data_IF_467610764253
#
_entry.id   IF_467610764253
#
_cell.length_a   1.000
_cell.length_b   1.000
_cell.length_c   1.000
_cell.angle_alpha   90.00
_cell.angle_beta   90.00
_cell.angle_gamma   90.00
#
_symmetry.space_group_name_H-M   'P 1'
#
loop_
_entity.id
_entity.type
_entity.pdbx_description
1 polymer ?
#
# COMPACT_ATOMS: atom_id res chain seq x y z
N UNK A 1 23.42 -3.47 -23.64
CA UNK A 1 22.10 -2.67 -22.52
C UNK A 1 22.45 -3.49 -20.99
N UNK A 2 22.60 -3.06 -19.87
CA UNK A 2 22.61 -3.64 -18.77
C UNK A 2 21.11 -4.39 -18.30
N UNK A 3 21.67 -4.99 -17.51
CA UNK A 3 20.34 -5.87 -16.97
C UNK A 3 19.79 -4.88 -15.52
N UNK A 4 20.22 -3.77 -15.02
CA UNK A 4 19.24 -3.21 -14.21
C UNK A 4 18.58 -2.15 -15.46
N UNK A 5 18.84 -1.60 -16.27
CA UNK A 5 18.33 -0.63 -17.48
C UNK A 5 16.81 -1.62 -18.04
N UNK A 6 17.64 -3.14 -18.19
CA UNK A 6 16.00 -4.19 -18.56
C UNK A 6 15.38 -4.73 -17.47
N UNK A 7 15.33 -4.56 -16.39
CA UNK A 7 14.61 -4.51 -15.18
C UNK A 7 13.66 -3.21 -15.47
N UNK A 8 14.73 -1.65 -15.12
CA UNK A 8 13.63 -0.76 -15.18
C UNK A 8 13.07 -0.96 -15.92
N UNK A 9 13.07 -1.34 -17.24
CA UNK A 9 12.21 -0.62 -18.52
C UNK A 9 11.03 -1.76 -18.29
N UNK A 10 11.31 -3.29 -17.96
CA UNK A 10 9.87 -4.32 -17.47
C UNK A 10 9.31 -3.95 -16.79
N UNK A 11 9.63 -3.00 -15.68
CA UNK A 11 8.48 -2.55 -14.60
C UNK A 11 8.06 -1.52 -14.72
N UNK A 12 8.57 -0.62 -15.50
CA UNK A 12 7.65 0.71 -16.91
C UNK A 12 6.40 0.30 -17.50
N UNK A 13 7.19 -0.83 -18.22
CA UNK A 13 6.13 -1.27 -19.48
C UNK A 13 4.82 -2.01 -18.52
N UNK A 14 5.04 -2.43 -17.55
CA UNK A 14 3.93 -2.97 -16.57
C UNK A 14 2.84 -2.08 -16.29
N UNK A 15 3.24 -0.77 -15.63
CA UNK A 15 1.79 0.05 -14.99
C UNK A 15 2.90 1.60 -15.44
N UNK A 16 3.47 1.46 -15.65
CA UNK A 16 4.34 3.04 -15.67
C UNK A 16 4.60 3.39 -14.64
N UNK A 17 4.25 4.94 -14.41
CA UNK A 17 4.57 5.71 -12.92
C UNK A 17 3.37 5.20 -11.83
N UNK A 18 2.49 4.47 -12.20
CA UNK A 18 1.58 3.67 -10.91
C UNK A 18 2.04 2.59 -10.33
N UNK A 19 3.09 2.10 -10.90
CA UNK A 19 3.79 1.41 -9.92
C UNK A 19 5.41 1.23 -8.93
N UNK A 20 5.20 1.40 -7.93
CA UNK A 20 6.72 2.36 -6.89
C UNK A 20 7.52 0.90 -6.81
N UNK A 21 8.77 1.10 -7.47
CA UNK A 21 9.75 -0.11 -7.31
C UNK A 21 11.26 0.76 -7.09
N UNK A 22 11.87 -0.48 -6.36
CA UNK A 22 13.28 0.38 -6.01
C UNK A 22 13.26 0.42 -4.45
N UNK A 23 14.62 1.10 -3.88
CA UNK A 23 15.12 1.40 -2.66
C UNK A 23 13.31 2.50 -2.23
N UNK A 24 13.19 2.76 -1.21
CA UNK A 24 12.01 3.66 -0.60
C UNK A 24 10.92 3.79 -1.51
N UNK A 25 10.60 2.36 -2.53
CA UNK A 25 9.46 2.41 -3.00
C UNK A 25 7.97 2.40 -1.85
N UNK A 26 8.50 2.06 -0.89
CA UNK A 26 7.04 2.50 0.04
C UNK A 26 6.47 3.94 0.94
N UNK A 27 7.69 4.63 0.24
CA UNK A 27 7.34 6.56 0.68
C UNK A 27 6.80 6.86 -0.81
N UNK A 28 6.65 6.28 -1.61
CA UNK A 28 5.85 7.12 -2.54
C UNK A 28 4.14 6.42 -2.40
N UNK A 29 3.86 5.82 -1.36
CA UNK A 29 2.88 5.42 -1.05
C UNK A 29 1.73 6.46 -0.54
N UNK A 30 2.19 7.56 -0.26
CA UNK A 30 1.20 8.96 0.57
C UNK A 30 1.15 9.28 -0.88
N UNK A 31 1.99 9.85 -1.74
CA UNK A 31 1.78 10.31 -3.00
C UNK A 31 0.46 9.74 -4.62
N UNK A 32 0.71 8.28 -4.12
CA UNK A 32 0.21 7.27 -5.04
C UNK A 32 -1.67 7.59 -3.76
N UNK A 33 -1.47 7.69 -2.53
CA UNK A 33 -3.02 7.42 -2.50
C UNK A 33 -3.19 9.14 -2.41
N UNK A 34 -2.71 10.04 -2.55
CA UNK A 34 -3.16 11.25 -2.60
C UNK A 34 -3.76 11.87 -3.69
N UNK A 35 -3.39 10.77 -4.98
CA UNK A 35 -4.18 11.33 -6.10
C UNK A 35 -4.94 10.91 -6.07
N UNK A 36 -5.68 9.71 -5.06
CA UNK A 36 -7.52 8.86 -4.97
C UNK A 36 -8.07 10.09 -4.11
N UNK A 37 -7.22 9.88 -2.80
CA UNK A 37 -8.17 10.90 -1.67
C UNK A 37 -7.45 11.21 -0.63
N UNK A 38 -8.27 12.63 0.08
CA UNK A 38 -7.16 12.32 1.72
C UNK A 38 -7.68 11.71 2.70
N UNK A 39 -8.74 10.81 2.38
CA UNK A 39 -9.03 9.79 3.86
C UNK A 39 -8.94 8.44 3.16
N UNK A 40 -8.33 7.47 3.70
CA UNK A 40 -7.77 5.99 3.90
C UNK A 40 -8.17 5.29 4.95
N UNK A 41 -8.71 3.97 4.79
CA UNK A 41 -8.15 3.40 5.31
C UNK A 41 -6.93 2.00 5.32
N UNK A 42 -6.28 1.91 6.69
CA UNK A 42 -5.51 0.93 6.47
C UNK A 42 -5.69 -0.53 6.83
N UNK A 43 -6.00 -1.48 5.76
CA UNK A 43 -6.24 -3.05 6.03
C UNK A 43 -4.31 -3.38 6.10
N UNK A 44 -4.45 -3.86 7.69
CA UNK A 44 -2.84 -4.08 7.66
C UNK A 44 -3.07 -5.87 8.21
N UNK A 45 -2.06 -6.92 8.23
CA UNK A 45 -1.27 -7.81 8.88
C UNK A 45 -2.13 -7.82 10.62
N UNK A 46 -2.30 -9.07 11.14
CA UNK A 46 -2.24 -8.62 12.58
C UNK A 46 -0.77 -8.22 13.26
N UNK A 47 0.22 -9.28 13.28
CA UNK A 47 1.93 -9.38 13.64
C UNK A 47 2.54 -9.13 12.98
N UNK A 48 2.83 -9.59 11.45
CA UNK A 48 4.31 -9.41 10.89
C UNK A 48 3.98 -8.13 10.67
N UNK A 49 5.00 -7.11 10.04
CA UNK A 49 5.22 -5.97 8.81
C UNK A 49 5.06 -4.79 9.82
N UNK A 50 5.12 -4.92 11.42
CA UNK A 50 4.85 -3.62 11.98
C UNK A 50 6.08 -2.07 11.01
N UNK A 51 7.35 -2.76 10.70
CA UNK A 51 7.90 -1.12 10.35
C UNK A 51 7.17 -0.98 9.43
N UNK A 52 6.86 -2.00 8.19
CA UNK A 52 6.23 -1.50 7.00
C UNK A 52 4.72 -0.43 7.15
N UNK A 53 4.44 -1.02 8.46
CA UNK A 53 2.89 -0.85 8.74
C UNK A 53 3.32 0.73 9.30
N UNK A 54 4.46 1.26 9.99
CA UNK A 54 4.73 2.74 10.14
C UNK A 54 5.52 3.28 9.31
N UNK A 55 6.24 2.84 8.40
CA UNK A 55 6.59 3.57 7.11
C UNK A 55 5.81 4.11 6.16
N UNK A 56 4.41 2.82 6.04
CA UNK A 56 3.36 3.36 5.08
C UNK A 56 2.79 4.62 5.89
N UNK A 57 2.05 4.68 7.00
CA UNK A 57 1.49 5.67 7.84
C UNK A 57 2.10 6.68 7.97
N UNK A 58 3.27 6.63 7.69
CA UNK A 58 4.45 8.09 7.66
C UNK A 58 4.20 8.67 6.41
N UNK A 59 4.65 7.69 5.47
CA UNK A 59 4.39 8.65 3.99
C UNK A 59 2.98 9.24 3.74
N UNK A 60 2.07 7.84 4.39
CA UNK A 60 0.56 8.70 4.22
C UNK A 60 0.28 10.30 5.11
N UNK A 61 1.01 10.33 6.40
CA UNK A 61 0.66 11.57 6.72
C UNK A 61 1.72 12.72 6.15
N UNK A 62 2.82 12.40 5.63
CA UNK A 62 3.48 13.13 5.05
C UNK A 62 3.03 13.88 3.66
N UNK A 63 2.16 13.34 3.01
CA UNK A 63 1.56 13.37 1.65
C UNK A 63 0.32 13.96 2.40
N UNK A 64 0.14 14.09 3.43
CA UNK A 64 -1.22 14.80 4.05
C UNK A 64 -2.53 14.43 3.84
N UNK A 65 -2.71 12.64 3.57
CA UNK A 65 -3.74 11.95 3.80
C UNK A 65 -3.73 11.43 5.26
N UNK A 66 -5.16 11.47 5.30
CA UNK A 66 -5.36 10.72 7.11
C UNK A 66 -5.87 9.55 7.13
N UNK A 67 -5.57 8.75 7.67
CA UNK A 67 -5.73 7.25 7.95
C UNK A 67 -7.00 7.82 8.76
N UNK A 68 -8.26 6.98 8.36
CA UNK A 68 -9.59 6.96 9.11
C UNK A 68 -9.70 6.02 10.08
N UNK A 69 -9.38 4.64 9.80
CA UNK A 69 -9.65 3.64 10.21
C UNK A 69 -8.41 2.54 9.85
N UNK A 70 -8.27 1.61 10.60
CA UNK A 70 -7.15 0.46 10.78
C UNK A 70 -7.90 -0.66 11.22
N UNK A 71 -7.58 -1.46 10.69
CA UNK A 71 -8.58 -3.00 10.39
C UNK A 71 -7.33 -3.92 10.21
N UNK A 72 -7.52 -5.52 10.80
CA UNK A 72 -6.85 -6.93 10.38
C UNK A 72 -7.13 -7.23 8.93
N UNK A 73 -5.99 -7.20 8.36
CA UNK A 73 -6.71 -8.27 6.84
C UNK A 73 -6.82 -9.42 6.96
N UNK A 74 -6.98 -9.71 5.61
CA UNK A 74 -7.37 -11.19 5.76
C UNK A 74 -6.12 -11.92 5.66
N UNK A 75 -6.43 -13.38 5.93
CA UNK A 75 -5.40 -14.30 6.02
C UNK A 75 -4.96 -14.82 4.80
N UNK A 76 -3.84 -15.32 5.31
CA UNK A 76 -3.31 -16.15 2.93
C UNK A 76 -4.49 -17.37 2.92
N UNK A 77 -4.62 -17.26 1.64
CA UNK A 77 -5.92 -18.14 1.10
C UNK A 77 -7.06 -17.75 1.76
N UNK A 78 -7.85 -16.86 2.06
CA UNK A 78 -8.65 -16.64 2.98
C UNK A 78 -10.14 -16.86 2.38
N UNK A 79 -11.00 -16.95 2.47
CA UNK A 79 -12.59 -17.41 2.12
C UNK A 79 -13.17 -15.85 1.66
N UNK A 80 -14.15 -15.71 1.39
CA UNK A 80 -15.35 -14.63 0.83
C UNK A 80 -15.36 -13.33 2.16
N UNK A 81 -15.59 -14.40 3.35
CA UNK A 81 -16.10 -14.06 4.78
C UNK A 81 -15.26 -12.65 4.81
N UNK A 82 -13.82 -12.90 4.74
CA UNK A 82 -12.94 -12.17 5.57
C UNK A 82 -13.05 -10.45 4.93
N UNK A 83 -13.49 -10.69 3.75
CA UNK A 83 -13.65 -9.31 2.93
C UNK A 83 -14.95 -8.76 3.35
N UNK A 84 -16.06 -9.68 3.80
CA UNK A 84 -17.08 -8.85 4.10
C UNK A 84 -16.83 -8.62 5.72
N UNK A 85 -15.91 -9.25 6.42
CA UNK A 85 -15.56 -8.92 7.55
C UNK A 85 -15.02 -7.53 7.82
N UNK A 86 -14.04 -7.68 6.92
CA UNK A 86 -13.36 -5.99 6.54
C UNK A 86 -14.07 -5.18 6.41
N UNK A 87 -15.22 -5.13 5.30
CA UNK A 87 -15.91 -4.59 4.85
C UNK A 87 -16.94 -3.63 6.10
N UNK A 88 -17.19 -4.81 6.73
CA UNK A 88 -18.15 -4.40 7.53
C UNK A 88 -17.39 -3.44 9.19
N UNK A 89 -16.16 -3.90 9.29
CA UNK A 89 -15.54 -2.86 9.75
C UNK A 89 -14.61 -1.77 9.86
N UNK A 90 -14.91 -1.35 8.49
CA UNK A 90 -14.81 -0.17 7.71
C UNK A 90 -16.02 0.92 7.34
N UNK A 91 -17.25 0.38 7.57
CA UNK A 91 -18.43 0.83 7.81
C UNK A 91 -18.87 1.79 8.74
#
# INVERSE_FOLDING_TARGET
MDLFTRATQILREFKGERYAFGVGALRKTGALAAELGRRVALVRPRSHGADVVGEVSQSLADAGVRVVGQVVGAAPNAPREDVSRIAAELA
#
